data_IF_805320571700
#
_entry.id   IF_805320571700
#
_cell.length_a   1.000
_cell.length_b   1.000
_cell.length_c   1.000
_cell.angle_alpha   90.00
_cell.angle_beta   90.00
_cell.angle_gamma   90.00
#
_symmetry.space_group_name_H-M   'P 1'
#
loop_
_entity.id
_entity.type
_entity.pdbx_description
1 polymer ?
#
# COMPACT_ATOMS: atom_id res chain seq x y z
N UNK A 1 6.41 26.23 -10.78
CA UNK A 1 6.89 24.85 -10.89
C UNK A 1 8.12 25.16 -10.18
N UNK A 2 8.28 24.12 -9.23
CA UNK A 2 9.81 24.51 -8.45
C UNK A 2 10.36 23.04 -8.36
N UNK A 3 11.80 22.83 -8.37
CA UNK A 3 12.85 22.01 -8.65
C UNK A 3 13.85 22.62 -7.35
N UNK A 4 14.44 21.91 -5.97
CA UNK A 4 15.49 22.23 -5.12
C UNK A 4 16.15 23.57 -5.10
N UNK A 5 14.56 24.57 -4.86
CA UNK A 5 14.38 25.75 -4.01
C UNK A 5 14.44 26.91 -5.29
N UNK A 6 14.56 26.18 -6.57
CA UNK A 6 14.15 27.17 -7.81
C UNK A 6 13.28 27.13 -8.47
N UNK A 7 12.46 28.41 -9.06
CA UNK A 7 11.30 28.55 -9.60
C UNK A 7 11.80 28.40 -10.87
N UNK A 8 11.15 27.00 -11.95
CA UNK A 8 11.62 26.54 -13.15
C UNK A 8 10.66 27.19 -14.21
N UNK A 9 9.73 27.62 -14.03
CA UNK A 9 8.04 27.44 -14.69
C UNK A 9 7.32 28.69 -14.26
N UNK A 10 6.67 29.43 -14.46
CA UNK A 10 5.39 29.67 -13.60
C UNK A 10 4.64 30.49 -15.16
N UNK A 11 3.39 30.01 -15.07
CA UNK A 11 2.73 30.62 -15.88
C UNK A 11 1.13 29.91 -15.97
N UNK A 12 -0.02 30.37 -16.13
CA UNK A 12 -1.52 30.38 -16.34
C UNK A 12 -1.55 28.89 -15.94
N UNK A 13 -2.59 28.78 -15.05
CA UNK A 13 -3.02 27.34 -15.10
C UNK A 13 -3.08 26.25 -16.35
N UNK A 14 -3.80 27.22 -17.60
CA UNK A 14 -4.08 26.15 -18.79
C UNK A 14 -2.77 26.19 -19.48
N UNK A 15 -1.72 26.88 -19.58
CA UNK A 15 -0.83 26.87 -19.94
C UNK A 15 0.08 25.41 -19.44
N UNK A 16 0.72 25.84 -18.21
CA UNK A 16 1.30 24.58 -17.43
C UNK A 16 0.80 22.89 -17.60
N UNK A 17 -0.67 23.39 -17.96
CA UNK A 17 -1.21 21.83 -17.84
C UNK A 17 -1.35 21.24 -19.01
N UNK A 18 -1.99 22.19 -20.75
CA UNK A 18 -1.59 21.57 -21.98
C UNK A 18 -0.25 22.58 -22.89
N UNK A 19 0.85 23.46 -22.18
CA UNK A 19 1.45 23.79 -23.57
C UNK A 19 2.25 23.97 -21.97
N UNK A 20 2.97 22.89 -21.18
CA UNK A 20 4.05 22.94 -20.51
C UNK A 20 5.36 23.75 -21.51
N UNK A 21 6.52 24.44 -20.78
CA UNK A 21 7.23 25.01 -21.62
C UNK A 21 8.69 23.92 -21.00
N UNK A 22 9.08 24.21 -19.66
CA UNK A 22 9.90 23.38 -19.26
C UNK A 22 10.05 21.91 -18.99
N UNK A 23 11.33 21.08 -19.32
CA UNK A 23 10.96 19.98 -19.51
C UNK A 23 10.73 18.77 -18.20
N UNK A 24 11.03 19.70 -16.83
CA UNK A 24 10.56 18.95 -15.84
C UNK A 24 9.28 19.21 -15.73
N UNK A 25 8.66 20.32 -16.08
CA UNK A 25 7.22 20.27 -15.63
C UNK A 25 6.32 19.37 -16.55
N UNK A 26 6.63 18.71 -17.63
CA UNK A 26 6.63 17.88 -18.53
C UNK A 26 6.62 16.31 -18.25
N UNK A 27 7.47 16.36 -17.67
CA UNK A 27 8.03 14.72 -16.85
C UNK A 27 6.85 15.01 -15.39
N UNK A 28 6.90 15.69 -14.88
CA UNK A 28 5.94 15.78 -13.51
C UNK A 28 4.53 15.83 -14.37
N UNK A 29 3.72 16.22 -15.27
CA UNK A 29 2.48 15.92 -15.84
C UNK A 29 2.59 14.64 -16.71
N UNK A 30 3.94 14.05 -16.80
CA UNK A 30 3.57 12.39 -17.53
C UNK A 30 3.68 11.97 -17.07
N UNK A 31 4.13 12.11 -15.04
CA UNK A 31 4.19 11.07 -14.03
C UNK A 31 3.05 10.74 -13.60
N UNK A 32 2.14 11.58 -13.58
CA UNK A 32 0.30 11.88 -13.36
C UNK A 32 -0.33 10.60 -13.72
N UNK A 33 -0.64 9.38 -12.90
CA UNK A 33 -1.35 8.22 -13.67
C UNK A 33 -2.92 9.01 -13.86
N UNK A 34 -3.39 8.62 -15.23
CA UNK A 34 -4.63 8.94 -15.42
C UNK A 34 -5.97 7.97 -15.21
N UNK A 35 -7.12 8.20 -15.35
CA UNK A 35 -7.99 7.19 -15.11
C UNK A 35 -8.14 6.39 -16.37
N UNK A 36 -7.92 5.17 -17.02
CA UNK A 36 -8.16 4.77 -17.87
C UNK A 36 -6.99 4.61 -18.74
N UNK A 37 -5.88 5.10 -18.45
CA UNK A 37 -4.30 4.80 -19.14
C UNK A 37 -3.78 3.15 -19.07
N UNK A 38 -4.61 2.00 -18.16
CA UNK A 38 -4.03 1.10 -18.21
C UNK A 38 -5.08 0.27 -19.22
N UNK A 39 -6.46 0.56 -19.85
CA UNK A 39 -7.53 -0.28 -20.12
C UNK A 39 -7.08 -1.16 -21.25
N UNK A 40 -5.86 -0.36 -21.95
CA UNK A 40 -5.47 -1.12 -23.17
C UNK A 40 -4.44 -2.62 -23.04
N UNK A 41 -4.26 -2.54 -21.28
CA UNK A 41 -3.11 -3.31 -21.38
C UNK A 41 -3.43 -4.45 -20.03
N UNK A 42 -3.08 -5.62 -20.75
CA UNK A 42 -3.29 -6.85 -19.22
C UNK A 42 -2.78 -6.65 -18.26
N UNK A 43 -1.38 -6.45 -18.08
CA UNK A 43 -0.59 -6.02 -16.92
C UNK A 43 -0.20 -4.73 -17.12
N UNK A 44 0.01 -4.11 -15.70
CA UNK A 44 0.30 -2.74 -14.83
C UNK A 44 1.49 -2.24 -16.05
N UNK A 45 1.62 -1.36 -16.43
CA UNK A 45 2.95 -0.87 -17.21
C UNK A 45 3.65 0.19 -16.41
N UNK A 46 5.02 0.19 -16.51
CA UNK A 46 5.83 1.22 -15.78
C UNK A 46 5.68 2.82 -16.11
N UNK A 47 5.90 3.64 -15.52
CA UNK A 47 5.75 4.97 -15.59
C UNK A 47 6.68 5.21 -16.05
N UNK A 48 6.58 6.11 -17.65
CA UNK A 48 7.97 6.44 -18.24
C UNK A 48 8.29 7.62 -17.76
N UNK A 49 9.26 7.79 -16.47
CA UNK A 49 9.61 9.00 -16.26
C UNK A 49 10.73 9.57 -16.94
N UNK A 50 10.69 9.18 -18.19
CA UNK A 50 11.81 9.69 -19.04
C UNK A 50 11.62 9.52 -20.21
N UNK A 51 11.57 11.00 -20.97
CA UNK A 51 11.17 10.77 -22.61
C UNK A 51 12.01 9.69 -23.48
N UNK A 52 13.01 9.64 -22.81
CA UNK A 52 13.68 8.28 -23.72
C UNK A 52 13.76 7.09 -23.19
N UNK A 53 12.66 6.57 -21.87
CA UNK A 53 12.65 5.65 -21.93
C UNK A 53 11.07 4.84 -22.49
N UNK A 54 11.46 3.77 -23.15
CA UNK A 54 10.92 3.11 -23.87
C UNK A 54 9.99 2.13 -22.99
N UNK A 55 8.63 2.37 -23.11
CA UNK A 55 7.89 1.06 -22.51
C UNK A 55 8.32 0.07 -22.24
N UNK A 56 8.36 -0.82 -20.94
CA UNK A 56 8.81 -2.17 -21.03
C UNK A 56 7.69 -3.16 -21.17
N UNK A 57 7.67 -3.73 -22.18
CA UNK A 57 6.76 -4.38 -22.85
C UNK A 57 6.35 -6.32 -22.56
N UNK A 58 7.40 -6.26 -21.59
CA UNK A 58 7.10 -7.85 -21.40
C UNK A 58 7.17 -8.26 -20.05
N UNK A 59 6.30 -8.40 -19.62
CA UNK A 59 6.21 -8.63 -18.04
C UNK A 59 5.12 -10.43 -18.66
N UNK A 60 5.62 -11.17 -18.01
CA UNK A 60 5.33 -12.55 -18.09
C UNK A 60 4.05 -12.35 -16.66
N UNK A 61 3.22 -12.93 -16.69
CA UNK A 61 2.43 -13.54 -16.05
C UNK A 61 3.14 -14.10 -14.66
N UNK A 62 3.51 -14.18 -13.59
CA UNK A 62 4.37 -15.19 -12.86
C UNK A 62 3.32 -15.75 -11.49
N UNK A 63 2.19 -14.77 -11.68
CA UNK A 63 1.42 -15.47 -10.81
C UNK A 63 0.82 -16.77 -10.92
N UNK A 64 0.80 -17.80 -9.87
CA UNK A 64 0.40 -19.14 -10.19
C UNK A 64 -1.00 -19.47 -9.51
N UNK A 65 -2.19 -19.02 -10.24
CA UNK A 65 -3.40 -18.69 -9.71
C UNK A 65 -4.40 -19.85 -9.25
N UNK A 66 -3.58 -21.03 -9.74
CA UNK A 66 -4.27 -22.12 -8.95
C UNK A 66 -3.84 -22.39 -7.35
N UNK A 67 -2.79 -21.52 -7.21
CA UNK A 67 -1.96 -22.31 -6.20
C UNK A 67 -2.22 -21.77 -4.94
N UNK A 68 -2.38 -22.06 -3.32
CA UNK A 68 -2.40 -22.08 -2.54
C UNK A 68 -1.75 -20.46 -2.24
N UNK A 69 -2.95 -19.35 -1.31
CA UNK A 69 -2.26 -18.07 -1.02
C UNK A 69 -1.23 -18.24 -0.26
N UNK A 70 -0.36 -16.95 -0.70
CA UNK A 70 0.86 -16.40 0.51
C UNK A 70 0.57 -16.55 1.26
N UNK A 71 -0.31 -15.34 1.18
CA UNK A 71 -1.07 -14.80 2.51
C UNK A 71 -2.50 -14.64 2.67
N UNK A 72 -2.78 -15.08 3.32
CA UNK A 72 -4.50 -15.26 3.82
C UNK A 72 -4.88 -14.29 5.07
N UNK A 73 -5.97 -13.36 5.06
CA UNK A 73 -6.74 -12.61 5.59
C UNK A 73 -8.02 -13.10 6.15
N UNK A 74 -8.48 -13.44 7.09
CA UNK A 74 -9.60 -14.07 7.30
C UNK A 74 -10.74 -12.79 8.54
N UNK A 75 -11.19 -12.05 8.35
CA UNK A 75 -12.18 -11.13 9.25
C UNK A 75 -10.85 -10.82 10.33
N UNK A 76 -10.12 -10.23 9.54
CA UNK A 76 -9.60 -9.39 10.70
C UNK A 76 -10.41 -8.04 11.11
N UNK A 77 -9.98 -7.70 12.70
CA UNK A 77 -10.23 -6.80 13.30
C UNK A 77 -9.15 -6.24 13.47
N UNK A 78 -9.02 -4.83 14.32
CA UNK A 78 -8.29 -4.24 14.83
C UNK A 78 -9.13 -3.12 15.41
N UNK A 79 -8.66 -2.88 16.10
CA UNK A 79 -9.46 -1.73 17.24
C UNK A 79 -8.37 -0.88 18.47
N UNK A 80 -8.22 0.25 18.37
CA UNK A 80 -7.84 1.00 19.57
C UNK A 80 -8.47 1.78 20.80
N UNK A 81 -8.16 1.07 22.15
CA UNK A 81 -8.78 1.56 23.25
C UNK A 81 -8.58 3.04 23.18
N UNK A 82 -9.61 3.82 23.76
CA UNK A 82 -9.41 5.45 23.87
C UNK A 82 -9.30 5.03 25.60
N UNK A 83 -8.55 5.81 26.05
CA UNK A 83 -8.84 5.76 27.48
C UNK A 83 -9.18 6.91 28.34
N UNK A 84 -10.04 7.14 28.84
CA UNK A 84 -11.13 8.19 29.62
C UNK A 84 -11.63 7.94 31.12
N UNK A 85 -11.93 9.17 31.79
CA UNK A 85 -12.41 9.41 32.62
C UNK A 85 -11.43 9.24 34.10
N UNK A 86 -11.56 8.96 35.16
CA UNK A 86 -11.12 9.60 36.69
C UNK A 86 -10.29 8.06 36.49
N UNK A 87 -10.40 6.98 36.10
CA UNK A 87 -9.76 5.61 36.62
C UNK A 87 -9.14 5.14 35.06
N UNK A 88 -9.00 5.62 34.29
CA UNK A 88 -8.35 5.51 32.83
C UNK A 88 -8.95 3.73 31.96
N UNK A 89 -10.43 4.12 32.32
CA UNK A 89 -10.94 2.95 31.80
C UNK A 89 -11.37 3.47 30.59
N UNK A 90 -11.13 2.42 29.42
CA UNK A 90 -11.69 2.51 28.36
C UNK A 90 -13.11 3.27 27.92
N UNK A 91 -12.82 3.82 27.57
CA UNK A 91 -14.67 4.81 27.19
C UNK A 91 -14.76 4.64 25.87
N UNK A 92 -14.35 4.54 24.97
CA UNK A 92 -15.00 4.15 23.34
C UNK A 92 -13.35 3.43 22.66
N UNK A 93 -13.98 2.84 21.73
CA UNK A 93 -12.73 2.39 20.73
C UNK A 93 -12.62 3.38 19.29
N UNK A 94 -11.83 3.00 18.89
CA UNK A 94 -11.62 3.65 17.29
C UNK A 94 -11.61 2.00 16.70
N UNK A 95 -12.09 2.12 15.75
CA UNK A 95 -12.80 0.69 14.85
C UNK A 95 -11.35 1.26 13.55
N UNK A 96 -10.11 1.16 13.58
CA UNK A 96 -9.48 0.78 12.70
C UNK A 96 -9.10 0.15 10.99
N UNK A 97 -9.84 -1.33 11.90
CA UNK A 97 -10.04 -2.59 10.42
C UNK A 97 -11.02 -3.53 11.39
N UNK A 98 -12.12 -2.96 10.84
CA UNK A 98 -13.31 -4.00 10.66
C UNK A 98 -13.92 -5.41 9.53
N UNK A 99 -13.80 -6.32 10.15
CA UNK A 99 -13.96 -7.40 9.15
C UNK A 99 -13.12 -8.07 7.91
N UNK A 100 -12.06 -7.49 7.84
CA UNK A 100 -11.09 -7.47 6.71
C UNK A 100 -10.78 -8.93 6.26
N UNK A 101 -10.95 -9.10 4.80
CA UNK A 101 -10.48 -10.42 4.04
C UNK A 101 -9.64 -10.46 2.65
N UNK A 102 -8.81 -10.67 2.87
CA UNK A 102 -8.55 -10.93 1.31
C UNK A 102 -6.90 -12.27 1.40
N UNK A 103 -6.90 -12.30 0.13
CA UNK A 103 -5.84 -13.28 -0.11
C UNK A 103 -4.64 -12.79 -0.74
N UNK A 104 -3.62 -13.09 -0.89
CA UNK A 104 -2.46 -12.64 -1.83
C UNK A 104 -1.65 -13.55 -2.32
N UNK A 105 -1.47 -14.73 -3.54
CA UNK A 105 -0.73 -15.28 -3.98
C UNK A 105 0.98 -14.56 -4.09
N UNK A 106 1.98 -15.82 -4.50
CA UNK A 106 2.97 -15.66 -5.02
C UNK A 106 3.11 -14.85 -5.81
N UNK A 107 4.11 -13.77 -6.40
CA UNK A 107 4.17 -13.00 -7.50
C UNK A 107 3.64 -11.84 -7.36
N UNK A 108 2.02 -12.28 -7.15
CA UNK A 108 1.26 -11.15 -6.72
C UNK A 108 1.14 -9.44 -6.29
N UNK A 109 0.79 -8.47 -6.53
CA UNK A 109 0.87 -7.29 -6.31
C UNK A 109 -0.76 -6.75 -6.00
N UNK A 110 -1.15 -6.71 -4.21
CA UNK A 110 -2.18 -6.47 -3.81
C UNK A 110 -1.95 -4.95 -3.26
N UNK A 111 -3.04 -4.06 -3.81
CA UNK A 111 -3.43 -2.87 -3.93
C UNK A 111 -4.10 -2.62 -2.39
N UNK A 112 -4.08 -2.02 -1.12
CA UNK A 112 -5.18 -1.33 -0.43
C UNK A 112 -5.41 0.29 -0.81
N UNK A 113 -6.38 0.49 -1.49
CA UNK A 113 -6.45 1.82 -1.55
C UNK A 113 -8.08 2.55 -0.80
N UNK A 114 -8.04 3.54 -0.55
CA UNK A 114 -8.95 4.46 0.82
C UNK A 114 -8.20 5.85 0.64
N UNK A 115 -9.26 6.74 1.30
CA UNK A 115 -9.03 7.71 2.35
C UNK A 115 -8.26 7.93 3.22
N UNK A 116 -7.71 8.47 4.16
CA UNK A 116 -6.85 9.24 4.81
C UNK A 116 -7.20 8.69 6.26
N UNK A 117 -6.62 7.42 7.05
CA UNK A 117 -7.06 7.47 7.65
C UNK A 117 -8.16 5.93 8.04
N UNK A 118 -8.14 5.29 6.69
CA UNK A 118 -9.38 4.29 6.84
C UNK A 118 -8.71 2.90 7.33
N UNK A 119 -7.44 2.54 7.61
CA UNK A 119 -7.05 1.57 8.66
C UNK A 119 -5.68 0.66 7.83
N UNK A 120 -5.77 1.69 6.75
CA UNK A 120 -4.83 0.70 5.56
C UNK A 120 -3.22 0.77 6.18
N UNK A 121 -2.31 1.66 6.73
CA UNK A 121 -1.61 1.22 7.43
C UNK A 121 -1.51 0.61 9.03
N UNK A 122 -2.64 0.76 9.40
CA UNK A 122 -3.13 -0.30 10.24
C UNK A 122 -3.32 -2.00 9.96
N UNK A 123 -3.69 -2.19 9.42
CA UNK A 123 -3.61 -3.45 8.32
C UNK A 123 -2.33 -3.77 7.82
N UNK A 124 -1.62 -3.19 7.52
CA UNK A 124 -0.23 -3.50 7.59
C UNK A 124 0.53 -3.58 8.28
N UNK A 125 0.32 -2.97 9.42
CA UNK A 125 0.98 -3.27 11.09
C UNK A 125 0.41 -4.31 11.77
N UNK A 126 -0.73 -4.96 11.07
CA UNK A 126 -1.53 -5.93 12.32
C UNK A 126 -1.02 -7.65 11.30
N UNK A 127 -0.61 -7.05 10.02
CA UNK A 127 -0.26 -8.11 9.57
C UNK A 127 1.31 -8.82 10.08
N UNK A 128 2.33 -8.21 10.22
CA UNK A 128 3.70 -8.35 11.02
C UNK A 128 3.32 -7.80 12.57
N UNK A 129 2.10 -7.94 12.91
CA UNK A 129 2.15 -8.16 14.50
C UNK A 129 2.94 -6.97 15.62
N UNK A 130 2.62 -5.61 14.86
CA UNK A 130 3.16 -4.32 15.46
C UNK A 130 2.14 -3.71 15.88
N UNK A 131 0.88 -4.07 15.82
CA UNK A 131 -0.53 -4.06 16.77
C UNK A 131 -1.44 -5.05 16.35
N UNK A 132 -1.93 -5.64 17.84
CA UNK A 132 -2.63 -6.18 18.44
C UNK A 132 -4.24 -6.60 17.21
N UNK A 133 -4.21 -7.63 16.94
CA UNK A 133 -5.99 -7.80 16.25
C UNK A 133 -6.57 -8.11 17.43
N UNK A 134 -7.66 -7.61 17.29
CA UNK A 134 -8.62 -8.17 18.18
C UNK A 134 -9.31 -10.00 17.36
N UNK A 135 -9.66 -9.59 16.73
CA UNK A 135 -10.37 -10.81 15.97
C UNK A 135 -9.87 -11.23 14.57
N UNK A 136 -9.98 -12.41 14.10
CA UNK A 136 -9.52 -12.84 12.85
C UNK A 136 -8.25 -13.77 12.51
N UNK A 137 -8.19 -14.15 11.36
CA UNK A 137 -6.11 -15.03 11.37
C UNK A 137 -6.10 -14.72 10.24
N UNK A 138 -4.57 -14.49 10.23
CA UNK A 138 -3.53 -14.28 9.34
C UNK A 138 -2.89 -15.83 9.47
N UNK A 139 -2.78 -16.07 7.97
CA UNK A 139 -2.17 -17.48 7.55
C UNK A 139 -0.61 -16.60 7.04
N UNK A 140 0.27 -16.88 6.57
CA UNK A 140 1.38 -17.17 5.84
C UNK A 140 1.94 -18.13 5.44
N UNK A 141 2.76 -19.10 4.48
CA UNK A 141 3.01 -20.17 3.76
C UNK A 141 2.25 -20.88 4.48
N UNK A 142 0.69 -21.49 4.94
CA UNK A 142 0.39 -22.05 5.31
C UNK A 142 0.59 -22.26 7.01
N UNK A 143 1.29 -20.83 7.69
CA UNK A 143 1.30 -21.08 8.90
C UNK A 143 0.62 -20.02 9.42
N UNK A 144 -0.22 -20.37 10.48
CA UNK A 144 -0.96 -19.22 11.21
C UNK A 144 -0.41 -18.60 11.86
N UNK A 145 0.06 -17.50 11.11
CA UNK A 145 0.72 -16.24 12.14
C UNK A 145 0.42 -15.89 13.12
N UNK A 146 -0.84 -15.14 13.55
CA UNK A 146 -1.46 -14.04 14.15
C UNK A 146 -1.51 -14.51 15.67
N UNK A 147 -0.65 -15.18 16.09
CA UNK A 147 -0.83 -16.05 17.82
C UNK A 147 0.69 -16.01 17.86
N UNK A 148 1.42 -16.16 16.88
CA UNK A 148 2.77 -16.31 17.22
C UNK A 148 3.46 -15.05 18.06
N UNK A 149 4.74 -15.36 19.02
CA UNK A 149 5.18 -14.78 20.30
C UNK A 149 6.69 -15.11 20.11
N UNK A 150 7.54 -14.29 20.88
CA UNK A 150 8.53 -14.70 21.04
C UNK A 150 9.80 -15.03 19.61
N UNK A 151 10.29 -16.10 19.58
CA UNK A 151 11.44 -16.32 18.84
C UNK A 151 10.76 -16.71 16.87
N UNK A 152 9.69 -17.46 17.41
CA UNK A 152 8.91 -17.58 15.92
C UNK A 152 8.43 -15.96 15.07
N UNK A 153 8.21 -15.51 16.17
CA UNK A 153 7.58 -14.22 15.56
C UNK A 153 8.91 -13.55 14.98
N UNK A 154 9.89 -13.44 15.58
CA UNK A 154 11.01 -12.92 14.88
C UNK A 154 11.78 -13.72 13.95
N UNK A 155 11.13 -15.05 13.44
CA UNK A 155 11.58 -15.38 12.37
C UNK A 155 10.46 -15.21 11.35
N UNK A 156 9.28 -15.06 11.18
CA UNK A 156 8.43 -14.79 10.72
C UNK A 156 9.24 -13.01 10.37
N UNK A 157 9.34 -12.45 11.13
CA UNK A 157 9.43 -10.96 10.30
C UNK A 157 10.93 -10.75 9.88
N UNK A 158 11.49 -12.05 9.56
CA UNK A 158 12.79 -12.27 8.76
C UNK A 158 12.21 -12.28 7.76
N UNK A 159 10.91 -12.85 6.96
CA UNK A 159 10.35 -13.20 5.90
C UNK A 159 9.33 -12.14 5.48
N UNK A 160 8.86 -11.38 6.13
CA UNK A 160 8.13 -10.82 5.75
C UNK A 160 9.08 -8.98 6.27
N UNK A 161 8.59 -8.46 5.08
CA UNK A 161 9.18 -6.51 5.46
C UNK A 161 8.28 -5.72 5.48
N UNK A 162 8.35 -4.53 6.08
CA UNK A 162 7.68 -3.79 6.19
C UNK A 162 8.56 -2.29 5.93
N UNK A 163 8.11 -1.25 4.43
CA UNK A 163 8.34 -0.54 4.43
C UNK A 163 7.55 1.05 5.14
N UNK A 164 7.75 1.45 6.17
CA UNK A 164 7.39 2.66 6.65
C UNK A 164 7.52 3.95 5.69
N UNK A 165 6.42 4.60 5.67
CA UNK A 165 6.23 5.68 4.85
C UNK A 165 7.03 6.99 5.17
N UNK A 166 7.65 7.28 6.47
CA UNK A 166 8.66 7.89 6.55
C UNK A 166 9.96 7.09 7.24
N UNK A 167 10.76 6.72 6.53
CA UNK A 167 11.86 5.61 6.89
C UNK A 167 13.10 6.84 8.05
#
# INVERSE_FOLDING_TARGET
VLRQGQVLETAAVDTLFYAPQHPYTRQLLAAVPRLGDMQNYDYPQKFVLSIDEKPFTDKLDTVERDSEPLLQVEDLVTRFPLPGGLRNRVVSEVHAVEHLSFNLRAGETLALVGESGCGKSTTGRALLQLVNSQQGAITFNGQRIDKLTGSALNTLRQQIQFIFQDP
#
